data_IF_264469141011
#
_entry.id   IF_264469141011
#
_cell.length_a   1.000
_cell.length_b   1.000
_cell.length_c   1.000
_cell.angle_alpha   90.00
_cell.angle_beta   90.00
_cell.angle_gamma   90.00
#
_symmetry.space_group_name_H-M   'P 1'
#
loop_
_entity.id
_entity.type
_entity.pdbx_description
1 polymer ?
#
# COMPACT_ATOMS: atom_id res chain seq x y z
N UNK A 1 3.54 -1.83 50.76
CA UNK A 1 3.23 0.24 50.83
C UNK A 1 2.40 0.17 48.95
N UNK A 2 1.29 -0.31 48.57
CA UNK A 2 -0.24 -0.08 49.21
C UNK A 2 0.09 1.88 48.76
N UNK A 3 -0.28 2.85 48.03
CA UNK A 3 -1.93 2.81 47.56
C UNK A 3 -2.35 2.82 46.46
N UNK A 4 -3.43 1.85 46.11
CA UNK A 4 -4.20 2.03 44.82
C UNK A 4 -5.05 3.42 45.06
N UNK A 5 -5.63 3.75 44.08
CA UNK A 5 -6.73 5.05 43.67
C UNK A 5 -7.90 4.50 43.21
N UNK A 6 -8.52 3.80 43.69
CA UNK A 6 -9.91 3.57 42.72
C UNK A 6 -11.03 4.58 42.84
N UNK A 7 -11.25 4.57 41.08
CA UNK A 7 -12.31 5.51 40.86
C UNK A 7 -13.75 4.42 40.32
N UNK A 8 -14.83 4.82 40.67
CA UNK A 8 -15.72 3.70 41.13
C UNK A 8 -16.40 3.35 39.48
N UNK A 9 -16.84 2.18 39.29
CA UNK A 9 -17.63 1.06 38.35
C UNK A 9 -19.21 1.61 38.86
N UNK A 10 -19.41 2.32 37.91
CA UNK A 10 -20.90 3.06 38.12
C UNK A 10 -21.84 2.13 36.79
N UNK A 11 -22.25 1.13 36.78
CA UNK A 11 -23.43 0.17 36.94
C UNK A 11 -24.72 1.29 36.45
N UNK A 12 -25.23 1.56 35.25
CA UNK A 12 -25.76 2.45 34.71
C UNK A 12 -26.68 1.84 33.73
N UNK A 13 -27.39 0.38 33.86
CA UNK A 13 -28.04 -0.70 32.40
C UNK A 13 -29.09 0.98 31.70
N UNK A 14 -28.89 1.64 31.26
CA UNK A 14 -29.86 1.90 30.25
C UNK A 14 -29.95 2.75 28.54
N UNK A 15 -30.01 1.25 27.93
CA UNK A 15 -30.32 1.73 26.37
C UNK A 15 -30.62 0.66 25.54
N UNK A 16 -31.65 0.01 25.76
CA UNK A 16 -32.50 -1.05 25.55
C UNK A 16 -33.67 -0.20 24.82
N UNK A 17 -33.56 1.27 25.02
CA UNK A 17 -35.13 1.56 25.06
C UNK A 17 -35.84 2.43 23.59
N UNK A 18 -34.86 2.56 23.07
CA UNK A 18 -34.81 3.07 21.81
C UNK A 18 -34.80 2.39 20.39
N UNK A 19 -34.67 1.33 20.46
CA UNK A 19 -35.19 0.02 19.24
C UNK A 19 -36.54 -0.22 19.61
N UNK A 20 -37.47 0.00 20.96
CA UNK A 20 -38.79 -0.32 20.70
C UNK A 20 -39.67 0.47 19.96
N UNK A 21 -39.47 1.94 20.61
CA UNK A 21 -40.23 2.51 20.04
C UNK A 21 -40.54 3.16 18.41
N UNK A 22 -39.38 2.57 18.22
CA UNK A 22 -39.19 2.59 16.71
C UNK A 22 -40.06 1.62 15.67
N UNK A 23 -40.05 0.32 15.95
CA UNK A 23 -40.64 -0.73 15.59
C UNK A 23 -42.52 -0.93 15.94
N UNK A 24 -43.32 -0.28 16.72
CA UNK A 24 -44.39 0.16 17.17
C UNK A 24 -44.67 0.71 15.79
N UNK A 25 -44.49 1.64 15.36
CA UNK A 25 -44.73 2.71 14.28
C UNK A 25 -44.88 2.16 13.29
N UNK A 26 -44.00 1.27 12.65
CA UNK A 26 -43.85 0.49 11.49
C UNK A 26 -45.23 -0.90 11.37
N UNK A 27 -45.50 -1.11 11.87
CA UNK A 27 -46.38 -2.24 12.79
C UNK A 27 -47.83 -1.76 12.57
N UNK A 28 -48.17 -1.17 12.96
CA UNK A 28 -49.35 0.07 12.88
C UNK A 28 -49.67 0.54 11.80
N UNK A 29 -48.79 1.03 10.88
CA UNK A 29 -49.06 1.21 9.10
C UNK A 29 -49.22 0.08 8.24
N UNK A 30 -49.11 -1.36 8.39
CA UNK A 30 -49.13 -2.62 7.97
C UNK A 30 -50.32 -3.41 7.85
N UNK A 31 -51.27 -2.59 9.38
CA UNK A 31 -52.82 -2.96 9.52
C UNK A 31 -53.75 -2.35 9.13
N UNK A 32 -53.48 -1.45 7.94
CA UNK A 32 -54.42 -0.22 7.33
C UNK A 32 -54.98 -0.88 6.12
N UNK A 33 -53.95 -1.20 5.56
CA UNK A 33 -54.22 -1.88 4.09
C UNK A 33 -54.78 -3.43 3.71
N UNK A 34 -55.04 -3.94 4.75
CA UNK A 34 -55.49 -5.45 4.49
C UNK A 34 -57.16 -5.97 5.26
N UNK A 35 -57.80 -4.93 4.51
CA UNK A 35 -59.03 -5.21 5.20
C UNK A 35 -60.20 -4.41 4.38
N UNK A 36 -60.48 -4.94 3.35
CA UNK A 36 -61.58 -4.79 2.22
C UNK A 36 -61.40 -5.18 1.29
N UNK A 37 -61.76 -6.24 0.84
CA UNK A 37 -63.41 -6.69 0.56
C UNK A 37 -63.25 -8.47 -0.01
N UNK A 38 -64.16 -9.21 0.57
CA UNK A 38 -64.81 -10.50 -0.24
C UNK A 38 -65.70 -10.80 0.82
N UNK A 39 -67.28 -10.33 0.43
CA UNK A 39 -68.03 -11.25 0.96
C UNK A 39 -69.54 -11.11 -0.38
N UNK A 40 -69.89 -11.93 -1.10
CA UNK A 40 -70.84 -12.00 -2.12
C UNK A 40 -71.98 -12.55 -1.50
N UNK A 41 -73.08 -11.87 -1.83
CA UNK A 41 -74.27 -12.58 -1.50
C UNK A 41 -75.56 -12.35 -2.98
N UNK A 42 -75.92 -13.23 -3.52
CA UNK A 42 -76.86 -12.82 -4.27
C UNK A 42 -78.50 -12.75 -3.60
N UNK A 43 -79.50 -11.79 -4.82
CA UNK A 43 -80.87 -12.03 -4.95
C UNK A 43 -80.49 -11.01 -6.61
N UNK A 44 -81.26 -12.04 -7.60
CA UNK A 44 -82.75 -12.61 -7.69
C UNK A 44 -83.45 -11.14 -8.14
N UNK A 45 -83.96 -10.88 -9.58
CA UNK A 45 -84.87 -9.45 -9.80
C UNK A 45 -84.73 -9.76 -11.42
N UNK A 46 -86.24 -9.88 -12.16
CA UNK A 46 -86.46 -10.12 -13.46
C UNK A 46 -86.97 -8.19 -14.11
N UNK A 47 -86.36 -8.53 -15.48
CA UNK A 47 -87.20 -7.47 -16.14
C UNK A 47 -87.20 -5.93 -16.18
N UNK A 48 -86.21 -4.93 -17.16
CA UNK A 48 -86.91 -4.03 -18.39
C UNK A 48 -85.73 -4.05 -19.07
N UNK A 49 -85.51 -3.88 -19.96
CA UNK A 49 -85.36 -3.37 -21.69
C UNK A 49 -84.97 -1.66 -21.15
N UNK A 50 -83.93 -0.90 -22.06
CA UNK A 50 -83.34 0.10 -22.87
C UNK A 50 -82.38 0.55 -21.80
N UNK A 51 -81.39 0.99 -22.47
CA UNK A 51 -80.20 1.49 -23.33
C UNK A 51 -79.23 1.61 -23.71
N UNK A 52 -79.01 1.01 -24.95
CA UNK A 52 -77.04 0.76 -24.97
C UNK A 52 -76.20 1.55 -25.29
N UNK A 53 -75.71 3.27 -24.39
CA UNK A 53 -75.45 4.22 -25.05
C UNK A 53 -74.09 4.76 -24.42
N UNK A 54 -74.05 4.14 -23.20
CA UNK A 54 -73.74 5.19 -21.76
C UNK A 54 -72.28 4.55 -21.86
N UNK A 55 -71.46 3.03 -22.26
CA UNK A 55 -70.63 2.37 -21.65
C UNK A 55 -69.26 2.74 -22.60
N UNK A 56 -69.73 3.15 -23.86
CA UNK A 56 -68.69 3.66 -24.77
C UNK A 56 -67.60 4.97 -24.29
N UNK A 57 -68.45 6.09 -23.72
CA UNK A 57 -68.04 7.44 -23.23
C UNK A 57 -66.99 7.28 -22.04
N UNK A 58 -67.16 6.69 -21.31
CA UNK A 58 -66.75 5.96 -19.84
C UNK A 58 -65.52 5.48 -20.14
N UNK A 59 -65.53 4.33 -20.88
CA UNK A 59 -64.07 3.47 -21.19
C UNK A 59 -63.30 4.15 -22.24
N UNK A 60 -64.13 5.37 -23.01
CA UNK A 60 -62.91 6.27 -23.86
C UNK A 60 -62.46 7.18 -22.97
N UNK A 61 -62.87 7.99 -22.02
CA UNK A 61 -62.41 9.18 -21.70
C UNK A 61 -61.56 8.15 -20.34
N UNK A 62 -61.46 7.16 -19.93
CA UNK A 62 -60.61 6.26 -19.10
C UNK A 62 -59.56 5.89 -19.70
N UNK A 63 -59.76 5.63 -20.75
CA UNK A 63 -58.71 5.45 -21.79
C UNK A 63 -57.93 6.54 -22.22
N UNK A 64 -58.68 7.83 -22.21
CA UNK A 64 -57.85 8.67 -22.40
C UNK A 64 -57.36 9.32 -21.09
N UNK A 65 -57.53 9.12 -20.24
CA UNK A 65 -56.70 9.83 -19.02
C UNK A 65 -55.48 8.83 -18.59
N UNK A 66 -55.84 7.19 -18.71
CA UNK A 66 -55.05 6.24 -18.84
C UNK A 66 -53.82 7.26 -19.80
N UNK A 67 -53.78 6.60 -21.03
CA UNK A 67 -53.22 7.47 -22.27
C UNK A 67 -52.26 8.32 -22.28
N UNK A 68 -53.44 9.92 -21.26
CA UNK A 68 -52.50 10.86 -21.06
C UNK A 68 -51.75 10.64 -19.60
N UNK A 69 -52.20 9.90 -18.73
CA UNK A 69 -51.25 9.74 -17.46
C UNK A 69 -49.87 8.76 -18.27
N UNK A 70 -49.94 7.59 -19.20
CA UNK A 70 -48.99 7.11 -19.32
C UNK A 70 -48.58 8.02 -20.37
N UNK A 71 -48.69 9.19 -21.14
CA UNK A 71 -47.93 9.89 -22.11
C UNK A 71 -47.27 10.80 -21.14
N UNK A 72 -47.98 11.21 -20.05
CA UNK A 72 -47.11 12.48 -19.46
C UNK A 72 -46.17 11.39 -18.36
N UNK A 73 -46.22 10.21 -17.93
CA UNK A 73 -45.19 9.55 -17.38
C UNK A 73 -44.14 9.24 -18.24
N UNK A 74 -44.32 8.91 -19.46
CA UNK A 74 -42.84 8.59 -20.43
C UNK A 74 -42.39 9.56 -20.47
N UNK A 75 -43.10 11.15 -20.78
CA UNK A 75 -42.04 12.24 -21.61
C UNK A 75 -41.91 12.78 -20.13
N UNK A 76 -41.52 12.54 -19.37
CA UNK A 76 -41.24 12.57 -17.74
C UNK A 76 -40.23 12.12 -17.69
N UNK A 77 -39.84 10.12 -17.73
CA UNK A 77 -39.08 8.96 -18.23
C UNK A 77 -38.15 9.83 -19.32
N UNK A 78 -38.40 10.07 -19.90
CA UNK A 78 -37.68 10.43 -21.51
C UNK A 78 -36.71 11.61 -21.04
N UNK A 79 -37.22 12.91 -20.44
CA UNK A 79 -36.33 13.92 -19.82
C UNK A 79 -35.53 13.18 -18.64
N UNK A 80 -35.56 12.63 -17.91
CA UNK A 80 -34.42 11.51 -17.09
C UNK A 80 -33.50 11.38 -17.47
N UNK A 81 -34.13 10.36 -18.07
CA UNK A 81 -32.83 9.41 -19.09
C UNK A 81 -32.24 10.45 -19.60
N UNK A 82 -32.78 11.70 -20.79
CA UNK A 82 -31.85 12.18 -21.26
C UNK A 82 -30.79 13.32 -20.43
N UNK A 83 -31.48 13.66 -19.48
CA UNK A 83 -30.78 14.33 -18.54
C UNK A 83 -29.66 13.58 -17.88
N UNK A 84 -29.93 12.40 -17.46
CA UNK A 84 -29.32 11.51 -16.86
C UNK A 84 -27.50 11.04 -17.94
N UNK A 85 -27.92 10.83 -19.41
CA UNK A 85 -26.97 10.52 -20.01
C UNK A 85 -25.97 11.93 -20.66
N UNK A 86 -26.64 13.23 -20.17
CA UNK A 86 -26.45 14.30 -20.44
C UNK A 86 -24.76 14.78 -20.63
N UNK A 87 -23.89 15.50 -20.91
CA UNK A 87 -22.44 15.52 -20.12
C UNK A 87 -22.47 16.82 -19.03
N UNK A 88 -21.36 16.38 -18.17
CA UNK A 88 -22.05 17.59 -16.87
C UNK A 88 -21.67 19.05 -17.45
N UNK A 89 -21.01 19.39 -18.50
CA UNK A 89 -20.79 21.14 -19.38
C UNK A 89 -21.96 21.21 -19.49
N UNK A 90 -22.64 20.10 -20.20
CA UNK A 90 -24.09 20.29 -20.87
C UNK A 90 -25.01 20.67 -19.75
N UNK A 91 -25.17 19.79 -18.98
CA UNK A 91 -26.04 19.92 -17.29
C UNK A 91 -25.95 21.40 -16.68
N UNK A 92 -24.41 22.09 -16.82
CA UNK A 92 -24.06 22.92 -16.18
C UNK A 92 -24.88 24.06 -16.74
N UNK A 93 -24.96 24.07 -18.12
CA UNK A 93 -25.65 25.08 -19.34
C UNK A 93 -27.31 24.94 -19.47
N UNK A 94 -27.37 24.18 -18.82
CA UNK A 94 -28.96 23.59 -18.88
C UNK A 94 -29.36 23.85 -17.34
N UNK A 95 -29.32 23.75 -16.50
CA UNK A 95 -29.61 24.34 -14.83
C UNK A 95 -28.93 24.95 -14.16
N UNK A 96 -27.76 25.64 -14.58
CA UNK A 96 -27.00 26.90 -14.01
C UNK A 96 -26.72 25.98 -13.07
N UNK A 97 -26.43 24.71 -12.30
CA UNK A 97 -25.77 23.92 -11.10
C UNK A 97 -24.71 23.80 -11.59
N UNK A 98 -23.44 24.62 -10.17
CA UNK A 98 -21.83 24.51 -10.49
C UNK A 98 -21.39 23.17 -10.24
N UNK A 99 -20.92 22.60 -11.49
CA UNK A 99 -20.23 21.18 -11.55
C UNK A 99 -19.22 20.88 -10.26
N UNK A 100 -19.82 20.65 -9.10
CA UNK A 100 -18.75 20.52 -7.64
C UNK A 100 -17.78 18.97 -7.71
N UNK A 101 -18.75 18.11 -8.78
CA UNK A 101 -18.11 16.81 -8.88
C UNK A 101 -16.79 17.02 -9.84
N UNK A 102 -16.77 17.81 -10.77
CA UNK A 102 -16.02 17.68 -11.79
C UNK A 102 -14.65 18.66 -10.70
N UNK A 103 -14.70 20.13 -10.21
CA UNK A 103 -13.76 20.70 -9.91
C UNK A 103 -13.43 19.66 -8.33
N UNK A 104 -13.79 19.13 -7.52
CA UNK A 104 -13.31 18.03 -7.12
C UNK A 104 -12.43 16.75 -7.12
N UNK A 105 -12.30 16.50 -8.80
CA UNK A 105 -11.67 16.06 -9.00
C UNK A 105 -10.27 16.28 -9.85
N UNK A 106 -11.02 17.48 -9.95
CA UNK A 106 -9.85 18.62 -10.95
C UNK A 106 -8.87 18.45 -9.67
N UNK A 107 -9.29 19.32 -8.78
CA UNK A 107 -8.67 19.50 -7.11
C UNK A 107 -7.93 18.23 -6.28
N UNK A 108 -8.28 16.96 -6.69
CA UNK A 108 -7.80 15.71 -5.96
C UNK A 108 -6.73 15.64 -7.16
N UNK A 109 -7.25 15.55 -8.63
CA UNK A 109 -5.59 15.47 -9.43
C UNK A 109 -4.28 16.21 -9.17
N UNK A 110 -4.17 17.67 -8.53
CA UNK A 110 -3.39 18.53 -7.97
C UNK A 110 -2.72 18.00 -7.14
N UNK A 111 -3.52 17.93 -6.04
CA UNK A 111 -2.72 17.55 -4.49
C UNK A 111 -2.74 15.88 -4.77
N UNK A 112 -3.24 14.69 -5.09
CA UNK A 112 -2.31 13.72 -5.11
C UNK A 112 -1.07 13.61 -6.31
N UNK A 113 -1.20 14.70 -7.24
CA UNK A 113 0.09 14.42 -7.95
C UNK A 113 1.35 15.07 -6.75
N UNK A 114 0.63 16.48 -5.88
CA UNK A 114 2.08 16.84 -5.22
C UNK A 114 2.29 16.27 -3.83
N UNK A 115 1.31 15.29 -3.50
CA UNK A 115 1.41 14.38 -2.22
C UNK A 115 2.77 12.91 -2.84
N UNK A 116 2.52 13.12 -4.15
CA UNK A 116 3.58 11.59 -4.57
C UNK A 116 4.67 12.30 -4.94
N UNK A 117 4.65 13.76 -5.17
CA UNK A 117 6.04 14.64 -5.52
C UNK A 117 6.90 14.61 -3.74
N UNK A 118 6.12 15.27 -2.72
CA UNK A 118 6.70 15.00 -1.99
C UNK A 118 7.00 13.71 -1.41
N UNK A 119 6.46 12.82 -1.14
CA UNK A 119 6.54 11.52 -1.04
C UNK A 119 7.74 10.95 -1.90
N UNK A 120 8.02 10.81 -3.28
CA UNK A 120 9.09 10.73 -3.85
C UNK A 120 10.38 11.55 -3.17
N UNK A 121 10.56 12.50 -3.75
CA UNK A 121 11.74 13.49 -3.13
C UNK A 121 12.33 13.19 -1.47
N UNK A 122 11.08 12.45 -0.73
CA UNK A 122 12.10 11.84 0.72
C UNK A 122 12.26 10.68 0.49
N UNK A 123 11.75 10.03 0.21
CA UNK A 123 11.98 8.97 -0.42
C UNK A 123 13.11 8.14 -1.39
N UNK A 124 13.32 9.08 -2.95
CA UNK A 124 14.45 8.88 -2.82
C UNK A 124 15.70 9.14 -2.24
N UNK A 125 15.45 10.83 -1.49
CA UNK A 125 16.70 10.59 -0.52
C UNK A 125 17.27 9.39 0.60
N UNK A 126 16.05 9.02 0.82
CA UNK A 126 16.12 7.79 1.91
C UNK A 126 16.63 6.66 1.45
N UNK A 127 16.59 6.31 -0.36
CA UNK A 127 17.24 4.75 -0.67
C UNK A 127 17.84 5.09 -1.37
N UNK A 128 18.51 6.38 -2.03
CA UNK A 128 19.99 6.55 -2.22
C UNK A 128 21.03 6.72 -1.38
N UNK A 129 21.02 7.07 0.69
CA UNK A 129 21.26 6.91 1.34
C UNK A 129 21.74 5.86 1.76
N UNK A 130 21.15 4.90 1.83
CA UNK A 130 20.49 3.00 1.84
C UNK A 130 22.01 2.79 0.84
N UNK A 131 21.72 2.49 -0.14
CA UNK A 131 22.88 2.12 -1.29
C UNK A 131 24.18 2.65 -1.44
N UNK A 132 24.33 4.35 -1.03
CA UNK A 132 25.55 4.77 -0.69
C UNK A 132 26.44 3.97 0.78
N UNK A 133 25.35 4.02 1.84
CA UNK A 133 26.14 3.35 2.78
C UNK A 133 26.24 1.86 2.57
N UNK A 134 25.89 1.18 1.70
CA UNK A 134 25.53 0.03 1.69
C UNK A 134 27.28 -0.39 1.18
N UNK A 135 27.24 0.35 -0.31
CA UNK A 135 28.67 0.98 -1.12
C UNK A 135 29.68 1.04 -0.33
N UNK A 136 29.60 1.79 0.76
CA UNK A 136 30.64 2.61 1.64
C UNK A 136 30.97 0.90 2.33
N UNK A 137 30.16 0.13 2.98
CA UNK A 137 30.65 -0.90 3.81
C UNK A 137 31.03 -2.19 3.18
N UNK A 138 30.90 -2.04 1.56
CA UNK A 138 31.62 -3.28 0.77
C UNK A 138 33.35 -2.65 1.07
N UNK A 139 33.21 -1.36 0.30
CA UNK A 139 34.71 -0.61 0.21
C UNK A 139 35.81 -0.55 1.69
N UNK A 140 34.87 -0.43 2.68
CA UNK A 140 35.42 -0.75 4.22
C UNK A 140 35.84 -2.46 4.46
N UNK A 141 34.71 -3.23 4.16
CA UNK A 141 34.59 -5.00 4.60
C UNK A 141 35.36 -5.93 4.04
N UNK A 142 34.92 -5.36 2.87
CA UNK A 142 35.62 -6.51 1.69
C UNK A 142 37.04 -6.08 1.34
N UNK A 143 37.63 -7.04 1.60
CA UNK A 143 39.03 -6.91 0.97
C UNK A 143 39.47 -7.05 -0.21
N UNK A 144 40.14 -5.83 -0.74
CA UNK A 144 40.39 -5.28 -2.46
C UNK A 144 38.78 -5.12 -3.13
N UNK A 145 38.05 -4.56 -2.44
CA UNK A 145 37.13 -3.95 -3.37
C UNK A 145 37.22 -2.78 -4.25
N UNK A 146 36.88 -2.88 -5.65
CA UNK A 146 37.04 -2.13 -6.62
C UNK A 146 35.79 -1.32 -7.09
N UNK A 147 35.65 -0.09 -7.39
CA UNK A 147 34.99 0.91 -7.90
C UNK A 147 33.89 0.53 -9.01
N UNK A 148 34.76 -0.65 -9.60
CA UNK A 148 34.15 -1.30 -11.12
C UNK A 148 33.46 -2.26 -10.94
N UNK A 149 32.84 -2.93 -9.77
CA UNK A 149 32.06 -3.54 -8.89
C UNK A 149 30.55 -3.12 -8.92
N UNK A 150 31.00 -1.38 -8.52
CA UNK A 150 29.44 -0.88 -7.98
C UNK A 150 28.77 -0.76 -8.91
N UNK A 151 28.96 -0.64 -10.72
CA UNK A 151 28.76 -0.23 -11.76
C UNK A 151 27.95 -1.07 -12.18
N UNK A 152 26.50 -1.44 -12.34
CA UNK A 152 25.54 -2.40 -12.94
C UNK A 152 25.85 -2.11 -14.91
N UNK A 153 27.00 -2.89 -15.31
CA UNK A 153 26.96 -2.84 -16.44
C UNK A 153 26.80 -4.27 -16.82
N UNK A 154 26.52 -4.32 -18.36
CA UNK A 154 26.08 -5.81 -18.97
C UNK A 154 27.03 -5.83 -20.37
N UNK A 155 27.70 -7.13 -20.32
CA UNK A 155 28.28 -7.91 -19.17
C UNK A 155 29.22 -7.25 -18.72
N UNK A 156 29.37 -7.85 -16.83
CA UNK A 156 30.35 -6.94 -16.39
C UNK A 156 31.67 -7.26 -16.81
N UNK A 157 32.66 -6.06 -16.55
CA UNK A 157 33.91 -5.65 -16.67
C UNK A 157 34.79 -6.74 -15.86
N UNK A 158 34.19 -7.13 -14.54
CA UNK A 158 34.76 -8.04 -13.71
C UNK A 158 34.03 -9.14 -13.13
N UNK A 159 34.50 -10.11 -12.90
CA UNK A 159 33.76 -11.35 -12.14
C UNK A 159 32.72 -11.71 -11.54
N UNK A 160 32.63 -12.14 -10.67
CA UNK A 160 31.70 -11.72 -9.20
C UNK A 160 33.03 -11.75 -8.08
N UNK A 161 33.13 -10.95 -6.88
CA UNK A 161 33.52 -10.98 -5.75
C UNK A 161 33.63 -12.12 -5.16
N UNK A 162 34.87 -12.67 -5.28
CA UNK A 162 35.14 -13.95 -4.81
C UNK A 162 36.52 -14.82 -4.54
N UNK A 163 36.76 -15.71 -3.67
CA UNK A 163 37.96 -16.16 -2.74
C UNK A 163 38.22 -17.37 -3.50
N UNK A 164 38.84 -17.99 -3.63
CA UNK A 164 39.94 -18.95 -4.22
C UNK A 164 40.73 -20.06 -3.89
N UNK A 165 41.65 -19.73 -2.47
CA UNK A 165 42.41 -20.28 -1.99
C UNK A 165 41.62 -20.36 -0.38
N UNK A 166 42.04 -21.41 0.49
CA UNK A 166 42.10 -21.73 2.02
C UNK A 166 42.51 -20.12 2.83
N UNK A 167 43.85 -20.37 2.80
CA UNK A 167 44.42 -18.73 3.28
C UNK A 167 43.99 -17.87 3.09
N UNK A 168 43.19 -17.10 1.61
CA UNK A 168 42.72 -16.17 1.27
C UNK A 168 41.22 -16.06 1.88
N UNK A 169 40.45 -17.27 2.23
CA UNK A 169 39.20 -17.34 2.85
C UNK A 169 39.62 -16.87 4.75
N UNK A 170 40.43 -17.38 4.86
CA UNK A 170 40.93 -16.83 6.46
C UNK A 170 41.03 -15.04 6.60
N UNK A 171 42.52 -15.13 5.61
CA UNK A 171 42.40 -13.69 5.66
C UNK A 171 41.68 -12.35 5.39
N UNK A 172 40.54 -12.75 4.61
CA UNK A 172 39.12 -11.90 4.19
C UNK A 172 38.66 -12.34 5.25
N UNK A 173 38.25 -13.03 6.20
CA UNK A 173 37.47 -13.27 8.02
C UNK A 173 38.08 -12.30 8.66
N UNK A 174 39.42 -12.55 8.45
CA UNK A 174 40.21 -11.72 9.75
C UNK A 174 40.60 -10.24 9.24
N UNK A 175 40.29 -9.59 8.12
CA UNK A 175 40.09 -8.66 7.45
C UNK A 175 39.03 -7.91 8.15
N UNK A 176 37.85 -8.85 7.86
CA UNK A 176 36.50 -7.88 8.56
C UNK A 176 36.46 -8.08 9.88
N UNK A 177 37.11 -8.92 10.95
CA UNK A 177 36.68 -8.87 12.04
C UNK A 177 38.19 -7.29 12.79
N UNK A 178 38.48 -7.46 12.13
CA UNK A 178 40.15 -5.74 12.62
C UNK A 178 39.61 -5.10 12.00
N UNK A 179 39.14 -4.81 10.68
CA UNK A 179 38.54 -3.98 9.94
C UNK A 179 37.35 -3.62 11.48
N UNK A 180 36.10 -4.12 11.57
CA UNK A 180 35.07 -4.12 12.47
C UNK A 180 35.83 -3.33 13.63
N UNK A 181 36.69 -3.90 14.73
CA UNK A 181 37.04 -3.89 15.85
C UNK A 181 37.55 -2.18 15.82
N UNK A 182 37.75 -1.65 14.53
CA UNK A 182 38.90 -0.28 14.11
C UNK A 182 37.47 0.82 13.36
N UNK A 183 36.45 0.19 13.50
CA UNK A 183 35.25 1.40 12.56
C UNK A 183 35.46 2.67 12.99
N UNK A 184 35.20 3.05 14.04
CA UNK A 184 35.12 4.10 14.23
C UNK A 184 36.13 5.09 13.90
N UNK A 185 37.70 4.84 14.05
CA UNK A 185 38.75 5.31 13.64
C UNK A 185 39.31 5.53 12.28
N UNK A 186 38.70 4.30 11.39
CA UNK A 186 38.98 4.05 10.35
C UNK A 186 37.63 4.85 9.09
N UNK A 187 36.99 4.69 9.42
CA UNK A 187 35.51 4.66 8.99
C UNK A 187 35.56 6.76 8.64
N UNK A 188 34.71 6.91 7.14
CA UNK A 188 34.59 8.75 7.40
C UNK A 188 33.00 8.74 8.09
N UNK A 189 32.19 7.94 7.88
CA UNK A 189 31.08 7.56 8.62
C UNK A 189 31.05 7.60 9.95
N UNK A 190 30.14 8.34 10.82
CA UNK A 190 29.91 8.32 12.10
C UNK A 190 29.57 6.62 12.30
N UNK A 191 29.84 5.90 12.67
CA UNK A 191 29.61 4.35 13.47
C UNK A 191 29.86 3.90 14.66
N UNK A 192 28.72 3.53 15.43
CA UNK A 192 28.59 3.37 16.45
C UNK A 192 28.53 1.45 16.40
N UNK A 193 28.68 0.92 17.84
CA UNK A 193 28.89 0.11 17.92
C UNK A 193 27.44 -0.47 18.43
N UNK A 194 26.54 -1.70 18.60
CA UNK A 194 25.36 -2.01 19.16
C UNK A 194 25.27 -1.80 20.72
N UNK A 195 26.18 -1.88 21.42
CA UNK A 195 26.35 -1.86 22.33
C UNK A 195 25.76 -0.61 23.52
N UNK A 196 25.21 -0.82 24.52
CA UNK A 196 25.49 0.65 25.29
C UNK A 196 26.74 1.15 25.42
N UNK A 197 25.75 2.54 25.17
CA UNK A 197 27.26 3.89 25.12
C UNK A 197 28.36 3.45 23.81
N UNK A 198 27.69 2.82 22.82
CA UNK A 198 28.89 2.56 21.73
C UNK A 198 29.71 1.71 22.40
N UNK A 199 29.33 1.13 22.87
CA UNK A 199 30.16 -0.26 23.37
C UNK A 199 30.28 -1.30 22.08
N UNK A 200 31.85 -2.31 22.26
CA UNK A 200 32.10 -3.33 20.92
C UNK A 200 30.92 -4.41 21.48
N UNK A 201 30.20 -5.03 20.06
CA UNK A 201 29.47 -6.01 20.57
C UNK A 201 29.85 -7.52 19.95
N UNK A 202 29.63 -8.73 19.94
CA UNK A 202 30.23 -9.86 19.38
C UNK A 202 30.05 -9.78 18.43
N UNK A 203 30.74 -10.10 17.22
CA UNK A 203 30.49 -10.77 15.88
C UNK A 203 30.58 -11.98 15.87
N UNK A 204 29.20 -12.15 15.42
CA UNK A 204 28.66 -13.95 15.01
C UNK A 204 29.31 -14.35 14.02
N UNK A 205 30.32 -15.65 13.90
CA UNK A 205 30.40 -16.33 12.80
C UNK A 205 29.69 -17.65 12.88
N UNK A 206 29.06 -17.55 11.52
CA UNK A 206 28.17 -18.98 11.73
C UNK A 206 28.98 -19.60 10.34
N UNK A 207 28.42 -20.68 10.56
CA UNK A 207 28.55 -21.87 9.64
C UNK A 207 27.42 -23.05 8.88
N UNK A 208 27.60 -23.16 7.78
CA UNK A 208 26.34 -24.05 7.32
C UNK A 208 27.39 -25.39 6.72
N UNK A 209 27.30 -26.42 7.23
CA UNK A 209 28.16 -27.40 6.68
C UNK A 209 27.61 -29.13 7.00
N UNK A 210 27.65 -29.69 5.56
CA UNK A 210 26.95 -31.07 5.50
C UNK A 210 27.52 -31.68 6.67
N UNK A 211 26.78 -32.56 7.33
CA UNK A 211 26.89 -33.17 8.72
C UNK A 211 28.21 -34.36 7.97
N UNK A 212 28.25 -35.02 7.07
CA UNK A 212 29.12 -35.52 6.62
C UNK A 212 29.11 -35.49 5.03
N UNK A 213 30.73 -35.65 5.12
CA UNK A 213 30.55 -35.57 3.02
C UNK A 213 32.70 -36.04 2.77
N UNK A 214 32.67 -37.29 2.67
CA UNK A 214 33.73 -37.78 1.79
C UNK A 214 33.77 -38.56 0.44
N UNK A 215 34.55 -37.35 -0.17
CA UNK A 215 35.09 -37.57 -1.77
C UNK A 215 36.41 -38.75 -2.14
N UNK A 216 36.58 -39.84 -2.09
CA UNK A 216 37.72 -40.88 -2.12
C UNK A 216 36.95 -41.42 -3.52
N UNK A 217 37.62 -42.21 -4.60
CA UNK A 217 38.24 -42.82 -6.04
C UNK A 217 36.62 -42.54 -6.44
N UNK A 218 36.61 -41.33 -6.81
CA UNK A 218 35.19 -41.17 -7.70
C UNK A 218 33.92 -41.52 -7.28
N UNK A 219 33.79 -41.99 -5.74
CA UNK A 219 32.79 -42.20 -4.82
C UNK A 219 32.59 -40.82 -4.08
N UNK A 220 31.38 -41.08 -3.77
CA UNK A 220 31.25 -39.88 -2.50
C UNK A 220 30.14 -40.43 -2.14
N UNK A 221 30.25 -40.35 -0.07
CA UNK A 221 29.42 -40.37 0.72
C UNK A 221 29.16 -39.51 1.42
N UNK A 222 28.11 -38.96 1.78
CA UNK A 222 27.63 -37.65 1.82
C UNK A 222 25.99 -37.50 2.93
N UNK A 223 26.39 -36.77 3.96
CA UNK A 223 24.29 -36.91 4.48
C UNK A 223 24.39 -35.55 3.91
N UNK A 224 23.14 -35.01 3.31
CA UNK A 224 22.65 -33.83 2.51
C UNK A 224 22.42 -32.76 3.65
N UNK A 225 21.78 -33.22 5.21
CA UNK A 225 21.21 -32.94 6.09
C UNK A 225 22.14 -31.35 6.47
N UNK A 226 21.96 -30.30 6.32
CA UNK A 226 22.78 -29.14 6.79
C UNK A 226 22.28 -29.00 7.89
N UNK A 227 24.26 -28.63 9.05
CA UNK A 227 24.21 -28.35 10.28
C UNK A 227 24.94 -26.85 10.13
N UNK A 228 24.16 -25.97 11.21
CA UNK A 228 24.82 -24.89 11.97
C UNK A 228 25.47 -24.72 12.83
N UNK A 229 27.09 -24.37 12.53
CA UNK A 229 27.72 -24.39 13.60
C UNK A 229 27.94 -22.44 13.86
N UNK A 230 27.83 -22.16 14.73
CA UNK A 230 27.74 -20.28 15.38
C UNK A 230 28.76 -20.55 16.50
N UNK A 231 29.74 -19.48 16.17
CA UNK A 231 30.87 -18.85 17.51
C UNK A 231 30.58 -17.24 17.56
N UNK A 232 29.99 -17.02 18.62
CA UNK A 232 30.41 -15.30 19.36
C UNK A 232 31.93 -15.13 19.43
N UNK A 233 32.43 -14.21 18.42
CA UNK A 233 33.82 -13.73 19.00
C UNK A 233 33.72 -12.79 19.98
N UNK A 234 34.17 -13.14 20.96
CA UNK A 234 33.92 -11.67 22.33
C UNK A 234 34.27 -10.70 21.99
N UNK A 235 33.79 -9.65 22.61
CA UNK A 235 34.19 -7.98 22.72
C UNK A 235 35.56 -8.45 23.59
N UNK A 236 36.83 -8.27 22.98
CA UNK A 236 37.99 -8.20 23.34
C UNK A 236 37.99 -6.41 23.78
N UNK A 237 37.46 -6.31 24.84
CA UNK A 237 37.46 -4.73 25.74
C UNK A 237 38.18 -4.31 26.09
N UNK A 238 38.88 -3.33 26.75
CA UNK A 238 38.87 -1.86 26.06
C UNK A 238 39.84 -2.54 24.76
N UNK A 239 39.57 -1.99 23.80
CA UNK A 239 40.09 -1.51 22.26
C UNK A 239 41.30 -1.32 22.82
N UNK A 240 42.47 -2.57 22.51
CA UNK A 240 43.59 -2.69 22.60
C UNK A 240 43.72 -3.23 20.92
N UNK A 241 44.14 -1.75 19.94
CA UNK A 241 44.49 -2.51 18.97
C UNK A 241 45.86 -3.43 18.29
N UNK A 242 46.72 -3.39 19.53
CA UNK A 242 47.41 -4.53 19.38
C UNK A 242 47.10 -6.02 19.55
N UNK A 243 45.73 -6.13 20.35
CA UNK A 243 45.33 -7.47 20.16
C UNK A 243 44.32 -7.77 19.30
N UNK A 244 44.00 -6.72 18.16
CA UNK A 244 43.09 -7.04 17.30
C UNK A 244 43.89 -7.37 16.53
N UNK A 245 45.46 -6.37 15.96
CA UNK A 245 45.78 -6.83 15.37
C UNK A 245 46.65 -8.12 14.88
N UNK A 246 46.86 -9.40 16.07
CA UNK A 246 47.71 -10.54 15.90
C UNK A 246 45.90 -11.48 15.66
N UNK A 247 44.81 -11.01 15.72
CA UNK A 247 43.90 -11.76 15.48
C UNK A 247 43.79 -12.99 14.69
N UNK A 248 43.85 -13.77 14.47
CA UNK A 248 42.95 -15.14 13.42
C UNK A 248 41.93 -15.98 13.85
N UNK A 249 41.13 -15.83 12.57
CA UNK A 249 39.61 -16.65 13.10
C UNK A 249 40.37 -18.18 12.96
N UNK A 250 41.30 -18.64 12.34
CA UNK A 250 41.72 -20.17 12.90
C UNK A 250 42.39 -19.90 13.91
N UNK A 251 43.28 -19.35 14.71
CA UNK A 251 43.62 -19.66 16.15
C UNK A 251 42.62 -19.52 16.80
N UNK A 252 41.37 -19.15 16.79
CA UNK A 252 40.39 -18.57 17.76
C UNK A 252 39.54 -19.60 17.57
N UNK A 253 39.43 -20.14 16.63
CA UNK A 253 38.24 -21.63 15.97
C UNK A 253 39.41 -23.07 16.85
N UNK A 254 40.42 -22.92 16.74
CA UNK A 254 41.55 -23.86 17.41
C UNK A 254 41.21 -24.13 18.93
N UNK A 255 41.05 -22.67 19.48
CA UNK A 255 41.12 -22.90 21.17
C UNK A 255 39.43 -23.71 21.51
N UNK A 256 38.83 -23.52 20.40
CA UNK A 256 37.54 -23.68 20.84
C UNK A 256 37.36 -25.35 20.41
N UNK A 257 38.38 -26.04 20.24
CA UNK A 257 38.61 -27.53 19.63
C UNK A 257 38.11 -27.27 18.36
N UNK A 258 37.22 -26.57 17.57
CA UNK A 258 37.21 -26.76 16.16
C UNK A 258 37.56 -25.96 14.95
N UNK A 259 37.45 -26.48 13.93
CA UNK A 259 37.87 -26.21 12.41
C UNK A 259 37.38 -26.17 11.18
N UNK A 260 37.41 -25.61 10.24
CA UNK A 260 36.55 -25.30 9.17
C UNK A 260 37.05 -26.29 8.50
N UNK A 261 36.12 -27.65 7.81
CA UNK A 261 36.04 -28.11 6.84
C UNK A 261 35.32 -28.02 5.67
N UNK A 262 36.13 -27.42 4.52
CA UNK A 262 36.01 -27.07 2.86
C UNK A 262 35.28 -27.61 2.26
N UNK A 263 35.24 -29.04 2.68
CA UNK A 263 35.11 -30.57 1.84
C UNK A 263 33.52 -30.41 2.35
N UNK A 264 33.25 -29.98 3.54
CA UNK A 264 31.77 -30.37 4.17
C UNK A 264 31.24 -28.66 4.35
N UNK A 265 31.70 -27.44 3.80
CA UNK A 265 31.20 -26.13 4.09
C UNK A 265 30.11 -26.03 2.67
N UNK A 266 29.06 -25.40 2.89
CA UNK A 266 27.85 -25.08 2.15
C UNK A 266 28.19 -23.36 2.28
N UNK A 267 28.18 -22.87 3.28
CA UNK A 267 28.45 -21.65 3.25
C UNK A 267 28.90 -21.15 5.20
N UNK A 268 29.88 -20.06 4.89
CA UNK A 268 29.81 -19.71 6.41
C UNK A 268 29.67 -17.49 6.01
N UNK A 269 29.25 -17.16 7.10
CA UNK A 269 28.49 -15.63 7.73
C UNK A 269 28.91 -15.44 8.52
N UNK A 270 29.76 -13.78 8.76
CA UNK A 270 29.84 -13.33 9.76
C UNK A 270 28.85 -11.72 9.85
N UNK A 271 28.29 -11.69 10.63
CA UNK A 271 27.15 -11.07 11.34
C UNK A 271 27.45 -9.82 12.69
N UNK A 272 27.64 -9.20 12.27
CA UNK A 272 27.80 -7.64 13.39
C UNK A 272 26.18 -6.73 12.78
N UNK A 273 26.07 -5.32 14.02
CA UNK A 273 25.28 -4.40 13.77
C UNK A 273 26.29 -3.41 14.34
N UNK A 274 26.13 -2.04 13.12
CA UNK A 274 26.63 -1.48 13.75
C UNK A 274 25.22 0.19 13.36
N UNK A 275 25.31 1.11 14.52
CA UNK A 275 24.33 1.87 15.01
C UNK A 275 25.03 3.37 13.78
N UNK A 276 23.92 4.24 13.38
CA UNK A 276 24.54 5.12 12.65
C UNK A 276 23.96 6.58 12.78
N UNK A 277 23.93 7.89 13.09
CA UNK A 277 22.90 8.79 12.82
C UNK A 277 23.21 9.46 11.23
N UNK A 278 22.16 10.00 10.77
CA UNK A 278 22.37 10.56 9.36
C UNK A 278 21.73 11.84 9.65
N UNK A 279 22.52 12.69 9.24
CA UNK A 279 21.85 14.16 9.05
C UNK A 279 21.36 14.34 7.72
N UNK A 280 20.47 14.70 7.59
CA UNK A 280 19.31 14.82 5.86
C UNK A 280 20.06 16.33 5.61
N UNK A 281 21.39 16.32 4.90
CA UNK A 281 22.17 17.41 4.35
C UNK A 281 21.32 18.27 3.44
N UNK A 282 20.45 17.63 2.50
CA UNK A 282 19.75 18.13 1.69
C UNK A 282 18.50 18.12 1.64
N UNK A 283 17.61 18.14 2.52
CA UNK A 283 15.98 18.01 2.80
C UNK A 283 15.90 19.15 3.90
N UNK A 284 14.21 19.54 3.76
CA UNK A 284 13.71 20.91 4.37
C UNK A 284 13.51 20.16 5.72
N UNK A 285 13.84 19.08 6.10
CA UNK A 285 13.83 18.82 7.64
C UNK A 285 15.12 18.07 7.77
N UNK A 286 15.49 18.76 8.74
CA UNK A 286 16.93 18.44 9.26
C UNK A 286 16.66 17.59 10.52
N UNK A 287 16.15 16.82 10.68
CA UNK A 287 16.25 16.03 11.83
C UNK A 287 16.58 14.45 11.65
N UNK A 288 17.62 14.61 12.69
CA UNK A 288 18.49 13.27 12.38
C UNK A 288 17.62 11.81 12.73
N UNK A 289 17.88 10.96 11.93
CA UNK A 289 17.42 9.50 11.68
C UNK A 289 18.40 8.68 12.01
N UNK A 290 18.38 8.26 12.98
CA UNK A 290 19.02 7.24 13.45
C UNK A 290 18.70 5.69 12.98
N UNK A 291 19.70 5.08 12.63
CA UNK A 291 19.40 3.31 12.01
C UNK A 291 20.26 2.71 12.32
N UNK A 292 19.83 1.44 12.68
CA UNK A 292 21.14 -0.15 13.11
C UNK A 292 20.91 -0.83 11.92
N UNK A 293 22.07 -0.96 11.80
CA UNK A 293 22.63 -1.14 9.91
C UNK A 293 23.02 -3.03 10.20
N UNK A 294 22.25 -3.91 10.16
CA UNK A 294 22.85 -5.63 10.20
C UNK A 294 23.30 -5.86 9.28
N UNK A 295 24.97 -6.08 9.20
CA UNK A 295 25.67 -6.54 7.67
C UNK A 295 26.08 -7.83 8.34
N UNK A 296 25.84 -8.39 6.89
CA UNK A 296 25.59 -9.86 6.79
C UNK A 296 26.70 -9.76 5.80
N UNK A 297 27.96 -10.80 6.05
CA UNK A 297 29.04 -10.96 5.05
C UNK A 297 28.87 -13.04 4.36
N UNK A 298 28.43 -13.06 3.90
CA UNK A 298 28.11 -14.24 3.59
C UNK A 298 29.07 -14.64 1.86
N UNK A 299 30.11 -15.82 2.67
CA UNK A 299 30.98 -16.76 1.83
C UNK A 299 30.26 -18.05 1.42
N UNK A 300 29.78 -18.00 0.17
CA UNK A 300 28.69 -19.18 -0.67
C UNK A 300 29.53 -20.10 -1.18
N UNK A 301 29.83 -21.19 -0.87
CA UNK A 301 30.93 -22.30 -1.46
C UNK A 301 29.56 -23.60 -2.61
N UNK A 302 29.81 -23.28 -4.02
CA UNK A 302 29.02 -24.11 -4.97
C UNK A 302 30.40 -25.28 -4.72
N UNK A 303 31.19 -25.64 -4.25
CA UNK A 303 32.45 -26.60 -4.55
C UNK A 303 32.67 -26.72 -5.73
N UNK A 304 33.16 -25.89 -6.35
CA UNK A 304 33.13 -25.37 -7.65
C UNK A 304 34.97 -25.10 -8.14
N UNK A 305 35.54 -24.31 -6.77
CA UNK A 305 36.96 -24.06 -6.34
C UNK A 305 37.04 -22.66 -6.51
N UNK A 306 35.60 -21.83 -6.68
CA UNK A 306 35.19 -20.65 -6.35
C UNK A 306 34.16 -20.24 -5.22
N UNK A 307 34.25 -19.43 -4.03
CA UNK A 307 33.67 -18.96 -3.19
C UNK A 307 33.05 -17.12 -3.36
N UNK A 308 31.84 -17.69 -3.53
CA UNK A 308 31.33 -15.97 -3.77
C UNK A 308 30.98 -15.54 -2.39
N UNK A 309 31.38 -14.02 -2.52
CA UNK A 309 31.30 -13.67 -1.54
C UNK A 309 30.70 -12.18 -1.48
N UNK A 310 29.40 -12.08 -0.70
CA UNK A 310 28.44 -10.79 -0.93
C UNK A 310 28.39 -9.92 0.30
N UNK A 311 28.24 -9.30 0.43
CA UNK A 311 28.30 -8.15 1.68
C UNK A 311 26.63 -7.53 1.30
N UNK A 312 25.70 -7.69 2.69
CA UNK A 312 23.97 -7.76 2.45
C UNK A 312 23.79 -6.92 3.73
N UNK A 313 23.15 -5.84 4.05
CA UNK A 313 22.99 -4.69 4.82
C UNK A 313 21.12 -4.51 4.69
N UNK A 314 21.03 -5.07 6.03
CA UNK A 314 19.32 -4.80 6.47
C UNK A 314 19.33 -3.41 7.46
N UNK A 315 19.18 -2.39 6.95
CA UNK A 315 18.57 -1.04 7.84
C UNK A 315 17.13 -1.28 8.62
N UNK A 316 17.14 -0.89 9.96
CA UNK A 316 16.43 -0.71 10.93
C UNK A 316 16.43 0.66 11.19
N UNK A 317 15.17 1.19 11.23
CA UNK A 317 15.28 2.45 11.65
C UNK A 317 14.92 2.54 13.13
N UNK A 318 16.00 3.35 14.49
CA UNK A 318 16.00 3.51 15.71
C UNK A 318 14.97 4.61 16.37
N UNK A 319 14.61 4.68 17.40
CA UNK A 319 14.02 5.99 17.52
C UNK A 319 15.50 6.78 18.28
N UNK A 320 15.51 8.01 17.76
CA UNK A 320 16.47 9.09 18.27
C UNK A 320 16.33 9.79 19.21
N UNK A 321 16.76 9.71 20.57
CA UNK A 321 16.56 10.69 21.51
C UNK A 321 17.24 12.03 21.25
N UNK A 322 16.83 13.12 20.75
CA UNK A 322 17.41 14.82 20.82
C UNK A 322 17.06 15.79 21.42
N UNK A 323 18.59 16.20 22.51
CA UNK A 323 18.36 17.06 23.26
C UNK A 323 18.81 18.58 22.26
N UNK A 324 18.00 18.90 21.36
CA UNK A 324 18.77 19.78 20.45
C UNK A 324 17.79 21.16 19.69
N UNK A 325 18.11 22.21 19.64
CA UNK A 325 16.98 23.40 19.50
C UNK A 325 16.62 22.96 17.75
N UNK A 326 15.32 22.12 17.48
CA UNK A 326 14.10 22.52 16.42
C UNK A 326 14.20 23.74 15.76
N UNK A 327 14.58 23.80 14.34
CA UNK A 327 14.55 25.17 13.33
C UNK A 327 12.83 25.20 13.36
N UNK A 328 12.36 26.53 13.57
CA UNK A 328 10.72 26.35 13.34
C UNK A 328 10.63 25.93 11.70
N UNK A 329 11.11 26.40 11.01
CA UNK A 329 11.00 25.78 9.86
C UNK A 329 10.70 24.24 9.01
N UNK A 330 11.50 23.71 9.97
CA UNK A 330 11.24 22.21 10.00
C UNK A 330 9.68 21.86 10.81
N UNK A 331 9.34 21.89 11.51
CA UNK A 331 7.47 22.03 12.34
C UNK A 331 6.56 22.57 11.21
N UNK A 332 6.81 23.66 10.46
CA UNK A 332 5.48 24.42 9.71
C UNK A 332 5.93 23.05 8.45
N UNK A 333 6.69 22.72 8.20
CA UNK A 333 7.29 21.46 6.99
C UNK A 333 6.55 19.93 7.47
N UNK A 334 6.84 19.89 8.70
CA UNK A 334 6.06 18.73 9.23
C UNK A 334 4.32 18.80 9.06
N UNK A 335 3.84 19.84 9.76
CA UNK A 335 2.54 20.55 9.41
C UNK A 335 1.60 20.54 8.77
N UNK A 336 2.12 20.69 7.08
CA UNK A 336 2.22 21.29 6.05
C UNK A 336 1.60 19.67 5.50
N UNK A 337 2.78 18.88 5.77
CA UNK A 337 2.91 17.45 5.01
C UNK A 337 1.55 16.27 5.76
N UNK A 338 1.43 16.86 7.40
CA UNK A 338 0.25 16.08 7.40
C UNK A 338 -1.36 16.81 7.13
N UNK A 339 -1.56 18.03 6.77
CA UNK A 339 -2.57 19.08 6.65
C UNK A 339 -2.61 18.45 5.23
N UNK A 340 -1.86 17.92 3.85
CA UNK A 340 -1.30 17.51 2.89
C UNK A 340 -2.60 15.73 2.68
N UNK A 341 -1.76 15.04 3.77
CA UNK A 341 -2.16 14.11 4.07
C UNK A 341 -3.96 14.03 4.22
N UNK A 342 -4.28 14.57 5.46
CA UNK A 342 -5.32 14.28 6.17
C UNK A 342 -6.70 15.26 4.81
N UNK A 343 -5.79 16.23 3.90
CA UNK A 343 -6.82 16.86 2.87
C UNK A 343 -6.93 15.81 1.68
N UNK A 344 -5.94 14.77 1.60
CA UNK A 344 -6.29 14.10 0.00
C UNK A 344 -7.04 13.23 0.90
N UNK A 345 -6.87 12.39 2.04
CA UNK A 345 -7.69 11.94 2.27
C UNK A 345 -9.20 12.24 2.79
N UNK A 346 -9.51 13.35 2.82
CA UNK A 346 -10.78 13.54 2.93
C UNK A 346 -11.85 13.97 1.11
N UNK A 347 -10.65 14.84 0.93
CA UNK A 347 -11.20 14.67 -0.79
C UNK A 347 -11.67 13.61 -1.43
N UNK A 348 -11.10 12.21 -1.14
CA UNK A 348 -11.24 11.12 -1.63
C UNK A 348 -12.23 10.41 -0.95
N UNK A 349 -12.47 10.41 0.40
CA UNK A 349 -13.96 9.65 0.58
C UNK A 349 -14.90 10.92 0.03
N UNK A 350 -15.15 11.83 0.28
CA UNK A 350 -16.20 12.91 -0.49
C UNK A 350 -16.63 12.11 -1.82
N UNK A 351 -14.86 12.09 -2.48
CA UNK A 351 -15.31 11.45 -3.73
C UNK A 351 -15.88 10.15 -3.82
N UNK A 352 -15.64 9.22 -2.60
CA UNK A 352 -16.82 7.98 -2.80
C UNK A 352 -17.92 8.17 -2.97
N UNK A 353 -18.51 8.85 -2.11
CA UNK A 353 -19.92 9.07 -1.20
C UNK A 353 -20.33 9.99 -2.40
N UNK A 354 -19.88 10.36 -3.31
CA UNK A 354 -20.68 11.34 -4.49
C UNK A 354 -20.68 10.21 -5.54
N UNK A 355 -19.79 9.17 -5.85
CA UNK A 355 -19.53 8.16 -6.64
C UNK A 355 -20.92 7.33 -6.39
N UNK A 356 -20.57 7.21 -5.28
CA UNK A 356 -21.45 5.66 -4.52
C UNK A 356 -22.78 6.26 -5.00
N UNK A 357 -23.16 7.79 -4.20
CA UNK A 357 -24.20 7.83 -4.84
C UNK A 357 -25.10 7.86 -6.37
N UNK A 358 -24.03 8.54 -6.78
CA UNK A 358 -24.70 8.63 -8.80
C UNK A 358 -24.94 7.22 -9.28
N UNK A 359 -24.08 6.35 -9.20
CA UNK A 359 -24.51 4.71 -9.26
C UNK A 359 -25.35 4.04 -8.60
N UNK A 360 -25.69 4.80 -7.49
CA UNK A 360 -27.14 4.18 -6.83
C UNK A 360 -28.55 5.15 -7.36
N UNK A 361 -28.05 6.20 -7.93
CA UNK A 361 -29.20 6.91 -8.56
C UNK A 361 -29.27 6.68 -10.03
N UNK A 362 -28.18 5.70 -10.70
CA UNK A 362 -28.09 4.66 -11.76
C UNK A 362 -29.04 3.91 -12.10
N UNK A 363 -28.89 3.36 -10.48
CA UNK A 363 -29.34 2.15 -10.66
C UNK A 363 -31.13 1.96 -10.30
N UNK A 364 -31.40 2.79 -9.71
CA UNK A 364 -32.95 3.35 -8.87
C UNK A 364 -33.39 3.82 -10.55
N UNK A 365 -32.28 4.73 -11.83
CA UNK A 365 -33.15 4.90 -12.56
C UNK A 365 -33.13 3.83 -13.68
N UNK A 366 -32.16 2.65 -13.73
CA UNK A 366 -31.97 1.60 -14.51
C UNK A 366 -33.41 0.61 -14.19
N UNK A 367 -33.60 0.91 -12.79
CA UNK A 367 -34.83 -0.19 -12.38
C UNK A 367 -36.56 0.03 -12.73
N UNK A 368 -36.16 1.73 -12.45
CA UNK A 368 -37.42 2.61 -13.14
C UNK A 368 -37.66 2.52 -14.50
N UNK A 369 -36.51 2.33 -15.45
CA UNK A 369 -36.92 1.78 -16.79
C UNK A 369 -37.05 0.51 -17.26
N UNK A 370 -36.60 -0.10 -16.57
CA UNK A 370 -36.96 -1.60 -16.86
C UNK A 370 -38.64 -2.04 -16.52
N UNK A 371 -38.95 -1.36 -15.61
CA UNK A 371 -40.50 -1.27 -15.06
C UNK A 371 -41.14 -0.89 -15.84
N UNK A 372 -40.89 0.13 -16.54
CA UNK A 372 -41.69 0.83 -17.85
C UNK A 372 -41.91 0.21 -18.47
N UNK A 373 -40.40 -0.40 -19.32
CA UNK A 373 -40.14 -1.46 -20.93
C UNK A 373 -41.21 -2.06 -20.53
N UNK A 374 -41.36 -2.91 -19.58
CA UNK A 374 -41.99 -4.52 -18.80
C UNK A 374 -43.74 -4.23 -19.24
N UNK A 375 -44.13 -2.79 -18.35
CA UNK A 375 -45.74 -2.72 -18.64
C UNK A 375 -45.76 -2.12 -19.85
N UNK A 376 -45.23 -1.15 -20.83
CA UNK A 376 -46.01 -0.58 -21.77
C UNK A 376 -45.44 -1.35 -23.32
N UNK A 377 -44.15 -1.99 -23.27
CA UNK A 377 -43.80 -2.54 -24.25
C UNK A 377 -44.01 -4.30 -24.32
N UNK A 378 -44.09 -4.33 -23.18
CA UNK A 378 -43.88 -6.22 -23.00
C UNK A 378 -42.18 -6.56 -22.95
N UNK A 379 -41.87 -5.77 -22.88
CA UNK A 379 -40.17 -6.01 -22.98
C UNK A 379 -39.35 -5.81 -21.91
N UNK A 380 -38.45 -6.66 -21.66
CA UNK A 380 -37.31 -6.37 -20.66
C UNK A 380 -36.26 -6.07 -21.25
N UNK A 381 -35.47 -4.92 -20.59
CA UNK A 381 -33.99 -4.16 -20.99
C UNK A 381 -33.09 -5.61 -20.72
N UNK A 382 -32.29 -6.28 -21.92
CA UNK A 382 -31.32 -6.99 -21.92
C UNK A 382 -29.83 -6.39 -21.20
N UNK A 383 -29.18 -7.75 -20.81
CA UNK A 383 -27.89 -7.07 -20.35
C UNK A 383 -27.29 -6.29 -20.31
N UNK A 384 -26.47 -6.06 -21.40
CA UNK A 384 -25.83 -5.13 -22.10
C UNK A 384 -26.57 -3.74 -22.01
N UNK A 385 -27.77 -3.43 -22.54
CA UNK A 385 -28.53 -2.08 -22.13
C UNK A 385 -28.46 -1.75 -20.91
N UNK A 386 -28.88 -2.77 -19.41
CA UNK A 386 -28.54 -2.48 -18.37
C UNK A 386 -27.41 -2.23 -18.44
N UNK A 387 -25.94 -2.60 -18.51
CA UNK A 387 -24.92 -2.26 -18.36
C UNK A 387 -24.41 -0.77 -18.84
N UNK A 388 -25.23 0.05 -19.67
CA UNK A 388 -25.12 1.20 -20.40
C UNK A 388 -25.31 2.43 -19.19
N UNK A 389 -26.41 2.08 -18.34
CA UNK A 389 -26.37 2.38 -16.87
C UNK A 389 -25.54 2.79 -15.94
N UNK A 390 -24.72 2.00 -15.86
CA UNK A 390 -23.19 1.76 -15.09
C UNK A 390 -21.70 2.62 -15.79
N UNK A 391 -21.81 3.63 -15.39
CA UNK A 391 -20.59 4.31 -15.77
C UNK A 391 -19.65 3.60 -15.10
N UNK A 392 -18.98 3.06 -15.87
CA UNK A 392 -17.10 2.23 -15.16
C UNK A 392 -16.48 3.42 -15.35
N UNK A 393 -16.24 4.41 -15.43
CA UNK A 393 -15.60 5.52 -15.20
C UNK A 393 -15.67 6.01 -13.71
N UNK A 394 -17.12 5.76 -13.02
CA UNK A 394 -17.13 5.89 -11.37
C UNK A 394 -16.73 4.81 -10.28
N UNK A 395 -16.54 3.53 -11.17
CA UNK A 395 -15.90 2.26 -10.55
C UNK A 395 -14.49 2.33 -10.38
N UNK A 396 -13.89 3.17 -11.71
CA UNK A 396 -12.45 3.32 -11.64
C UNK A 396 -12.24 4.39 -10.61
N UNK A 397 -12.72 5.35 -10.55
CA UNK A 397 -12.82 6.72 -9.53
C UNK A 397 -13.05 5.79 -8.27
N UNK A 398 -13.82 4.94 -7.25
CA UNK A 398 -14.11 4.39 -6.59
C UNK A 398 -12.78 3.33 -5.80
N UNK A 399 -11.87 2.75 -6.97
CA UNK A 399 -10.95 2.36 -6.79
C UNK A 399 -9.93 2.98 -6.39
N UNK A 400 -9.83 3.97 -7.40
CA UNK A 400 -8.66 5.04 -7.19
C UNK A 400 -8.46 5.75 -6.01
N UNK A 401 -10.02 6.21 -5.35
CA UNK A 401 -9.53 6.78 -3.97
C UNK A 401 -9.71 5.90 -3.00
N UNK A 402 -9.45 4.79 -3.34
CA UNK A 402 -9.29 3.71 -2.32
C UNK A 402 -8.03 3.35 -1.99
N UNK A 403 -7.00 3.27 -3.49
CA UNK A 403 -5.47 3.37 -3.47
C UNK A 403 -5.17 4.76 -2.72
N UNK A 404 -5.44 5.81 -2.87
CA UNK A 404 -5.32 7.13 -2.21
C UNK A 404 -5.55 7.04 -0.66
N UNK A 405 -6.68 6.74 -0.19
CA UNK A 405 -6.87 6.68 0.94
C UNK A 405 -5.50 5.60 1.83
N UNK A 406 -5.35 4.37 1.26
CA UNK A 406 -4.54 3.50 1.71
C UNK A 406 -3.19 3.72 1.94
N UNK A 407 -3.07 4.55 0.83
CA UNK A 407 -1.76 5.12 0.45
C UNK A 407 -1.35 6.34 1.31
N UNK A 408 -2.39 7.00 1.49
CA UNK A 408 -2.08 8.13 2.20
C UNK A 408 -2.56 7.77 4.41
N UNK A 409 -2.95 6.95 4.56
CA UNK A 409 -2.75 5.94 5.41
C UNK A 409 -1.43 5.61 5.69
N UNK A 410 -0.65 4.55 5.04
CA UNK A 410 0.62 3.96 5.02
C UNK A 410 1.34 5.51 5.33
N UNK A 411 1.44 6.18 4.12
CA UNK A 411 2.26 7.11 4.37
C UNK A 411 1.69 7.83 5.58
N UNK A 412 1.29 8.77 6.19
CA UNK A 412 1.08 8.50 7.52
C UNK A 412 2.02 8.26 8.65
N UNK A 413 1.73 6.81 9.16
CA UNK A 413 2.51 5.99 10.04
C UNK A 413 3.89 5.93 9.37
N UNK A 414 4.23 5.88 8.33
CA UNK A 414 5.78 6.12 8.07
C UNK A 414 6.28 7.47 8.42
N UNK A 415 6.06 8.55 8.39
CA UNK A 415 5.97 10.13 8.81
C UNK A 415 5.96 10.18 10.25
N UNK A 416 4.83 9.26 10.89
CA UNK A 416 4.75 9.31 12.71
C UNK A 416 6.09 8.47 12.67
N UNK A 417 7.10 7.71 12.27
CA UNK A 417 7.84 7.54 12.20
C UNK A 417 8.03 5.51 13.72
N UNK A 418 6.03 4.89 12.86
CA UNK A 418 6.09 3.88 13.58
C UNK A 418 6.11 2.54 12.72
N UNK A 419 6.97 3.26 11.52
CA UNK A 419 7.05 1.98 9.90
C UNK A 419 8.13 1.47 9.54
N UNK A 420 8.75 -0.05 9.84
CA UNK A 420 9.59 -0.57 9.16
C UNK A 420 9.98 -0.22 7.47
N UNK A 421 11.14 -0.23 6.72
CA UNK A 421 11.75 0.26 5.98
C UNK A 421 10.60 -0.79 4.57
N UNK A 422 9.95 -1.76 4.35
CA UNK A 422 9.23 -2.43 3.65
C UNK A 422 7.90 -1.88 3.56
N UNK A 423 7.51 -0.93 4.07
CA UNK A 423 6.44 -0.14 3.82
C UNK A 423 6.23 0.62 3.33
N UNK A 424 8.03 1.59 2.90
CA UNK A 424 7.90 2.44 1.88
C UNK A 424 7.83 1.65 0.41
N UNK A 425 8.24 0.76 0.21
CA UNK A 425 7.92 0.16 -1.10
C UNK A 425 6.46 0.07 -1.66
N UNK A 426 5.95 -1.00 -0.28
CA UNK A 426 4.13 -0.73 -0.53
C UNK A 426 3.79 0.66 -0.55
N UNK A 427 3.92 1.48 0.22
CA UNK A 427 3.78 3.23 -0.13
C UNK A 427 3.46 3.63 -1.48
N UNK A 428 4.77 3.48 -2.03
CA UNK A 428 4.97 4.01 -3.25
C UNK A 428 4.10 3.30 -4.66
N UNK A 429 3.93 2.04 -4.48
CA UNK A 429 3.15 1.46 -5.29
C UNK A 429 1.70 1.73 -5.42
N UNK A 430 1.32 1.89 -3.86
CA UNK A 430 -0.26 2.36 -3.71
C UNK A 430 -0.24 3.65 -4.63
N UNK A 431 0.13 4.83 -4.21
CA UNK A 431 0.30 6.20 -4.15
C UNK A 431 0.63 6.42 -5.87
N UNK A 432 1.63 5.43 -6.28
CA UNK A 432 1.83 5.37 -7.70
C UNK A 432 1.03 5.26 -8.81
N UNK A 433 0.46 4.05 -8.29
CA UNK A 433 -0.49 3.16 -9.05
C UNK A 433 -2.08 4.72 -8.87
N UNK A 434 -2.34 4.73 -7.98
CA UNK A 434 -3.44 5.79 -7.43
C UNK A 434 -2.87 7.39 -8.21
N UNK A 435 -2.00 7.30 -8.64
CA UNK A 435 -1.31 8.82 -9.60
C UNK A 435 -1.46 8.22 -10.67
N UNK A 436 -1.04 7.11 -11.16
CA UNK A 436 -1.59 7.03 -12.94
C UNK A 436 -3.08 6.58 -13.14
N UNK A 437 -3.86 6.37 -12.52
CA UNK A 437 -5.33 5.92 -12.35
C UNK A 437 -5.81 7.39 -12.39
N UNK A 438 -5.60 8.06 -11.65
CA UNK A 438 -5.86 9.78 -11.21
C UNK A 438 -5.89 10.43 -12.80
N UNK A 439 -4.55 10.17 -13.28
CA UNK A 439 -4.19 10.96 -14.44
C UNK A 439 -4.60 9.90 -15.90
N UNK A 440 -4.99 8.87 -15.70
CA UNK A 440 -5.86 8.21 -16.90
C UNK A 440 -7.53 8.60 -16.64
N UNK A 441 -7.67 9.11 -15.37
CA UNK A 441 -9.15 9.71 -15.24
C UNK A 441 -9.40 11.11 -16.26
N UNK A 442 -8.52 11.44 -16.27
CA UNK A 442 -8.54 12.80 -17.13
C UNK A 442 -9.11 12.22 -18.58
N UNK A 443 -8.68 11.42 -19.07
CA UNK A 443 -9.71 10.57 -20.95
C UNK A 443 -11.02 10.84 -20.61
N UNK A 444 -11.39 10.41 -19.40
CA UNK A 444 -13.40 10.80 -18.70
C UNK A 444 -13.26 11.99 -19.41
N UNK A 445 -12.35 13.05 -19.01
CA UNK A 445 -12.86 14.45 -19.43
C UNK A 445 -12.84 15.09 -20.63
N UNK A 446 -11.57 14.87 -21.14
CA UNK A 446 -11.59 14.95 -22.53
C UNK A 446 -12.50 14.23 -23.48
N UNK A 447 -13.32 13.24 -22.87
CA UNK A 447 -14.28 12.56 -24.10
C UNK A 447 -15.37 13.46 -23.87
N UNK A 448 -15.98 14.75 -23.31
CA UNK A 448 -16.95 15.38 -23.21
C UNK A 448 -16.69 16.66 -24.22
N UNK A 449 -15.53 16.52 -25.22
CA UNK A 449 -15.06 16.89 -26.51
C UNK A 449 -15.32 16.56 -27.61
N UNK A 450 -16.32 16.61 -28.79
CA UNK A 450 -16.37 15.97 -29.46
C UNK A 450 -15.73 15.23 -30.59
N UNK A 451 -14.81 15.71 -30.81
CA UNK A 451 -13.17 15.99 -31.35
C UNK A 451 -12.58 14.22 -30.85
N UNK A 452 -12.62 14.64 -29.65
CA UNK A 452 -11.90 13.65 -28.65
C UNK A 452 -12.79 12.05 -28.22
N UNK A 453 -13.97 12.47 -28.20
CA UNK A 453 -14.95 11.33 -27.92
C UNK A 453 -14.60 10.20 -29.06
N UNK A 454 -14.32 10.61 -30.24
CA UNK A 454 -14.41 9.75 -31.05
C UNK A 454 -13.55 8.48 -31.42
N UNK A 455 -11.88 9.38 -31.21
CA UNK A 455 -10.73 8.56 -30.69
C UNK A 455 -11.00 7.63 -29.11
N UNK A 456 -11.56 7.94 -28.55
CA UNK A 456 -12.11 6.82 -27.14
C UNK A 456 -12.74 5.85 -27.29
N UNK A 457 -14.25 6.18 -28.45
CA UNK A 457 -14.54 5.24 -28.87
C UNK A 457 -13.89 4.03 -29.61
N UNK A 458 -13.07 4.85 -30.79
CA UNK A 458 -13.05 3.80 -31.43
C UNK A 458 -11.41 2.79 -30.43
N UNK A 459 -10.95 3.29 -29.22
CA UNK A 459 -10.18 2.32 -28.66
C UNK A 459 -11.07 1.33 -27.96
N UNK A 460 -12.53 1.69 -27.38
CA UNK A 460 -13.34 0.89 -26.57
C UNK A 460 -13.93 -0.09 -27.39
N UNK A 461 -13.46 0.15 -28.85
CA UNK A 461 -14.34 -0.71 -29.94
C UNK A 461 -12.99 -1.88 -30.52
N UNK A 462 -12.28 -1.57 -30.69
CA UNK A 462 -10.60 -2.09 -31.36
C UNK A 462 -10.64 -3.06 -29.89
#
# INVERSE_FOLDING_TARGET
MMTSLDVPVRNSGRSQESEAEVRDEFTSLLQATKNRDISNTNYGGVASSFDEQSDVFVNQEYLMTTREQHGCSSEILKRRLKYFFMNPIDKWRTKGKFPWKLLLQIVKIVFVTLQLCVFGTDGYIYELQKQHTASSFRHIFLLGWTPLRDVVSYPPSTGPYAVYTKPEFFQNIDYVIKTYANITNLALGTYCYDGPNCTMTNVSFCREEFKTMMAFNSSVTFDGRPQEICHAIPDLYPDNPSMWSSFSIKEYLLTLNDSVSFDRLISAQLTFVLKTIFLKSLGNNKYPDCYGFKIIITYNNGHDGQMIVTLDTHAQKLHCYHNGVINPSDLSGYISRQILNCFNISVSVLSILLCCRCLAKARILCEETDKYFKLTQNKALTAPEKMEFLDMWYVVIIINDILIISGSVLKAAIEQRSVESDQYATCAILLGSANLLVWSGVLRYLGFFSKYNILILTLKRA
#
